data_IF_181703503806
#
_entry.id   IF_181703503806
#
_cell.length_a   1.000
_cell.length_b   1.000
_cell.length_c   1.000
_cell.angle_alpha   90.00
_cell.angle_beta   90.00
_cell.angle_gamma   90.00
#
_symmetry.space_group_name_H-M   'P 1'
#
loop_
_entity.id
_entity.type
_entity.pdbx_description
1 polymer ?
#
# COMPACT_ATOMS: atom_id res chain seq x y z
N UNK A 1 -3.44 -31.46 11.94
CA UNK A 1 -5.07 -30.30 11.20
C UNK A 1 -3.76 -30.12 10.04
N UNK A 2 -5.29 -29.23 8.98
CA UNK A 2 -5.07 -28.24 8.34
C UNK A 2 -3.61 -26.82 8.66
N UNK A 3 -3.20 -26.73 7.48
CA UNK A 3 -2.10 -25.58 7.48
C UNK A 3 -3.33 -24.01 7.80
N UNK A 4 -3.48 -23.58 8.19
CA UNK A 4 -3.83 -22.49 8.59
C UNK A 4 -3.60 -21.36 7.91
N UNK A 5 -1.90 -20.61 8.43
CA UNK A 5 -1.79 -19.73 8.36
C UNK A 5 -0.61 -19.56 7.58
N UNK A 6 -0.98 -19.27 6.46
CA UNK A 6 0.85 -18.97 5.40
C UNK A 6 1.73 -17.72 5.66
N UNK A 7 2.93 -17.61 6.85
CA UNK A 7 3.45 -16.49 6.26
C UNK A 7 4.35 -16.92 5.52
N UNK A 8 4.51 -15.32 4.45
CA UNK A 8 5.43 -15.04 3.36
C UNK A 8 6.64 -14.15 3.74
N UNK A 9 7.78 -14.41 3.49
CA UNK A 9 9.10 -13.17 4.19
C UNK A 9 9.74 -12.83 3.13
N UNK A 10 10.02 -11.75 2.63
CA UNK A 10 11.17 -11.73 1.46
C UNK A 10 11.77 -11.90 2.20
N UNK A 11 13.57 -12.37 1.26
CA UNK A 11 14.79 -12.50 1.86
C UNK A 11 15.57 -10.84 2.11
N UNK A 12 16.12 -10.41 2.79
CA UNK A 12 17.27 -9.74 3.20
C UNK A 12 17.90 -9.56 1.93
N UNK A 13 18.31 -7.75 1.65
CA UNK A 13 18.96 -7.07 0.56
C UNK A 13 20.71 -8.13 0.79
N UNK A 14 21.22 -8.52 -0.43
CA UNK A 14 22.58 -8.37 -0.87
C UNK A 14 22.90 -7.17 -1.13
N UNK A 15 24.16 -6.49 -1.16
CA UNK A 15 24.61 -5.76 -1.78
C UNK A 15 25.18 -5.61 -2.72
N UNK A 16 24.30 -6.36 -3.77
CA UNK A 16 25.09 -6.58 -5.26
C UNK A 16 24.95 -5.22 -6.20
N UNK A 17 25.76 -4.54 -5.97
CA UNK A 17 25.48 -2.73 -6.34
C UNK A 17 25.88 -1.59 -5.60
N UNK A 18 27.56 -1.47 -6.29
CA UNK A 18 28.12 -0.47 -6.25
C UNK A 18 27.36 0.43 -5.62
N UNK A 19 27.03 1.10 -4.21
CA UNK A 19 27.45 2.60 -4.06
C UNK A 19 29.19 2.79 -3.61
N UNK A 20 29.30 2.63 -5.01
CA UNK A 20 30.75 3.54 -5.51
C UNK A 20 30.61 5.16 -5.79
N UNK A 21 28.80 5.91 -5.18
CA UNK A 21 29.11 6.88 -4.69
C UNK A 21 29.75 7.42 -3.74
N UNK A 22 31.29 7.89 -3.46
CA UNK A 22 30.93 8.62 -2.61
C UNK A 22 30.19 9.62 -2.48
N UNK A 23 29.24 9.69 -1.04
CA UNK A 23 28.80 11.34 -0.98
C UNK A 23 29.78 12.65 -1.35
N UNK A 24 29.38 13.16 -2.67
CA UNK A 24 29.90 14.52 -3.21
C UNK A 24 29.35 15.73 -1.82
N UNK A 25 29.26 15.58 -1.02
CA UNK A 25 29.34 16.85 -0.03
C UNK A 25 30.09 16.84 1.14
N UNK A 26 30.81 18.37 1.59
CA UNK A 26 31.40 18.92 2.30
C UNK A 26 31.22 17.57 3.47
N UNK A 27 31.61 16.40 4.33
CA UNK A 27 31.85 15.88 5.76
C UNK A 27 32.95 17.20 6.09
N UNK A 28 32.65 17.55 6.98
CA UNK A 28 33.79 18.15 8.02
C UNK A 28 35.08 17.45 7.90
N UNK A 29 36.05 17.64 7.31
CA UNK A 29 37.31 16.90 7.62
C UNK A 29 37.70 16.55 8.72
N UNK A 30 37.42 17.70 9.73
CA UNK A 30 38.47 17.48 11.23
C UNK A 30 37.75 16.35 11.88
N UNK A 31 36.10 15.99 11.77
CA UNK A 31 35.64 14.86 12.57
C UNK A 31 36.06 13.54 12.11
N UNK A 32 36.87 13.35 10.95
CA UNK A 32 37.46 12.00 10.39
C UNK A 32 38.80 12.20 10.14
N UNK A 33 39.74 13.46 10.40
CA UNK A 33 40.54 13.12 10.93
C UNK A 33 40.92 12.73 12.35
N UNK A 34 39.98 13.38 13.21
CA UNK A 34 39.76 12.94 14.72
C UNK A 34 39.50 11.83 14.98
N UNK A 35 38.71 11.01 14.07
CA UNK A 35 38.20 9.56 14.33
C UNK A 35 39.48 8.64 13.85
N UNK A 36 40.05 8.73 12.62
CA UNK A 36 41.39 8.21 12.17
C UNK A 36 42.59 7.88 12.93
N UNK A 37 42.95 9.54 13.76
CA UNK A 37 43.53 9.33 14.31
C UNK A 37 43.37 8.82 15.72
N UNK A 38 42.27 9.03 16.70
CA UNK A 38 41.97 8.27 17.68
C UNK A 38 42.24 6.25 16.79
N UNK A 39 41.37 5.99 15.87
CA UNK A 39 42.16 4.68 15.40
C UNK A 39 43.18 4.10 15.28
N UNK A 40 43.94 5.14 14.14
CA UNK A 40 45.58 5.07 13.79
C UNK A 40 46.21 4.69 15.87
N UNK A 41 45.82 5.56 16.84
CA UNK A 41 46.34 5.43 18.13
C UNK A 41 46.17 4.07 18.53
N UNK A 42 44.73 3.47 18.61
CA UNK A 42 44.39 2.24 19.08
C UNK A 42 44.98 1.08 18.54
N UNK A 43 45.58 1.24 17.10
CA UNK A 43 45.51 0.17 16.54
C UNK A 43 47.19 -0.30 16.35
N UNK A 44 48.22 0.70 16.71
CA UNK A 44 49.49 0.63 16.77
C UNK A 44 50.01 -0.10 18.20
N UNK A 45 49.15 -0.01 19.15
CA UNK A 45 49.63 -0.42 20.57
C UNK A 45 49.00 -2.64 20.37
N UNK A 46 48.47 -3.03 19.49
CA UNK A 46 48.27 -4.49 19.00
C UNK A 46 48.72 -5.13 17.95
N UNK A 47 49.69 -4.61 17.12
CA UNK A 47 50.40 -5.15 16.12
C UNK A 47 51.83 -5.47 15.55
N UNK A 48 52.13 -5.84 16.89
CA UNK A 48 53.45 -6.91 17.25
C UNK A 48 53.08 -8.45 16.64
N UNK A 49 53.34 -8.78 15.46
CA UNK A 49 53.02 -9.80 14.69
C UNK A 49 51.78 -10.21 14.38
N UNK A 50 51.41 -10.60 12.95
CA UNK A 50 49.85 -10.74 12.46
C UNK A 50 49.56 -10.48 11.02
N UNK A 51 50.42 -10.64 10.21
CA UNK A 51 50.17 -10.15 8.65
C UNK A 51 49.60 -11.64 8.08
N UNK A 52 49.29 -12.32 8.85
CA UNK A 52 48.27 -13.49 8.43
C UNK A 52 46.99 -13.47 8.51
N UNK A 53 46.13 -13.14 9.71
CA UNK A 53 44.62 -12.75 9.71
C UNK A 53 44.22 -12.03 9.00
N UNK A 54 44.93 -11.19 8.29
CA UNK A 54 44.36 -10.21 7.60
C UNK A 54 43.84 -10.50 6.07
N UNK A 55 44.52 -11.63 5.90
CA UNK A 55 43.92 -12.38 4.47
C UNK A 55 42.99 -13.47 4.56
N UNK A 56 42.60 -13.94 5.63
CA UNK A 56 41.84 -14.72 6.34
C UNK A 56 40.44 -14.25 6.52
N UNK A 57 40.67 -13.10 6.97
CA UNK A 57 39.64 -11.94 7.59
C UNK A 57 38.86 -11.55 6.10
N UNK A 58 39.59 -11.39 4.73
CA UNK A 58 39.15 -10.66 3.63
C UNK A 58 38.36 -11.80 2.85
N UNK A 59 38.66 -13.00 3.13
CA UNK A 59 38.31 -14.25 2.29
C UNK A 59 36.94 -14.70 2.80
N UNK A 60 37.02 -14.67 4.20
CA UNK A 60 35.76 -14.82 4.51
C UNK A 60 34.33 -13.65 4.54
N UNK A 61 35.28 -12.48 4.46
CA UNK A 61 34.26 -11.27 4.00
C UNK A 61 33.74 -11.21 2.52
N UNK A 62 34.29 -11.95 1.90
CA UNK A 62 33.78 -12.23 0.33
C UNK A 62 32.43 -13.14 0.14
N UNK A 63 32.37 -14.02 1.53
CA UNK A 63 31.29 -14.77 1.58
C UNK A 63 29.97 -14.10 2.15
N UNK A 64 29.59 -13.14 2.98
CA UNK A 64 28.94 -12.70 3.36
C UNK A 64 27.58 -12.48 2.58
N UNK A 65 26.74 -13.27 2.85
CA UNK A 65 25.59 -13.07 1.48
C UNK A 65 24.50 -12.03 2.27
N UNK A 66 24.70 -11.68 3.40
CA UNK A 66 23.27 -10.85 3.89
C UNK A 66 24.05 -9.41 4.67
N UNK A 67 23.56 -8.48 4.04
CA UNK A 67 24.41 -7.17 4.80
C UNK A 67 23.74 -6.81 6.09
N UNK A 68 24.55 -6.50 7.11
CA UNK A 68 24.36 -6.16 8.20
C UNK A 68 23.22 -5.56 8.65
N UNK A 69 22.30 -4.06 7.76
CA UNK A 69 21.30 -3.94 8.15
C UNK A 69 20.56 -5.32 7.97
N UNK A 70 20.57 -5.89 6.48
CA UNK A 70 19.43 -7.12 6.39
C UNK A 70 19.29 -7.96 7.41
N UNK A 71 20.48 -8.40 8.01
CA UNK A 71 20.43 -9.39 9.54
C UNK A 71 19.91 -8.79 10.57
N UNK A 72 19.93 -7.50 10.44
CA UNK A 72 19.41 -6.52 11.95
C UNK A 72 17.51 -6.62 11.48
N UNK A 73 17.70 -6.21 10.24
CA UNK A 73 16.34 -6.42 9.89
C UNK A 73 15.43 -7.30 9.71
N UNK A 74 15.76 -8.48 9.54
CA UNK A 74 15.43 -9.64 9.84
C UNK A 74 15.48 -10.36 11.12
N UNK A 75 15.91 -10.01 12.26
CA UNK A 75 15.89 -10.18 13.73
C UNK A 75 14.93 -9.31 14.25
N UNK A 76 14.85 -8.29 13.89
CA UNK A 76 13.58 -7.51 14.68
C UNK A 76 12.52 -8.20 14.06
N UNK A 77 12.12 -8.16 13.01
CA UNK A 77 10.88 -8.61 12.09
C UNK A 77 10.78 -10.14 12.79
N UNK A 78 11.82 -11.08 13.00
CA UNK A 78 11.53 -12.33 13.81
C UNK A 78 11.38 -12.20 15.28
N UNK A 79 11.85 -11.43 16.15
CA UNK A 79 11.50 -11.20 17.62
C UNK A 79 9.96 -10.45 17.52
N UNK A 80 9.41 -9.16 17.13
CA UNK A 80 8.60 -8.87 16.23
C UNK A 80 7.16 -10.03 16.25
N UNK A 81 7.56 -10.84 15.47
CA UNK A 81 6.52 -11.28 15.07
C UNK A 81 6.32 -12.92 16.57
N UNK A 82 7.53 -12.86 17.11
CA UNK A 82 8.04 -13.79 18.67
C UNK A 82 6.48 -13.06 19.26
N UNK A 83 6.99 -11.66 19.50
CA UNK A 83 5.80 -11.06 20.54
C UNK A 83 4.43 -11.35 20.97
N UNK A 84 4.26 -10.99 19.17
CA UNK A 84 2.55 -10.85 18.45
C UNK A 84 2.21 -11.83 18.72
N UNK A 85 2.74 -13.43 18.31
CA UNK A 85 2.51 -14.51 18.79
C UNK A 85 2.29 -14.97 20.09
N UNK A 86 3.17 -14.24 20.95
CA UNK A 86 3.29 -14.78 22.37
C UNK A 86 2.13 -14.08 23.40
N UNK A 87 1.49 -12.84 23.23
CA UNK A 87 0.16 -12.23 22.99
C UNK A 87 -0.77 -12.75 23.31
N UNK A 88 -1.04 -14.04 22.06
CA UNK A 88 -2.68 -14.62 21.86
C UNK A 88 -3.03 -13.64 20.85
N UNK A 89 -2.57 -12.91 20.59
CA UNK A 89 -3.19 -11.58 19.36
C UNK A 89 -3.39 -12.56 18.21
N UNK A 90 -2.83 -13.18 18.04
CA UNK A 90 -3.09 -14.09 16.55
C UNK A 90 -3.72 -15.65 16.96
N UNK A 91 -4.03 -16.04 16.26
CA UNK A 91 -4.33 -17.66 16.32
C UNK A 91 -3.50 -18.30 16.02
N UNK A 92 -2.32 -17.88 15.02
CA UNK A 92 -1.24 -18.65 14.50
C UNK A 92 -0.21 -19.25 15.43
N UNK A 93 0.45 -20.57 15.31
CA UNK A 93 1.61 -21.23 15.93
C UNK A 93 1.98 -21.31 14.55
N UNK A 94 3.24 -20.94 14.83
CA UNK A 94 4.80 -21.14 14.09
C UNK A 94 5.38 -22.48 13.90
N UNK A 95 4.67 -23.66 13.18
CA UNK A 95 5.09 -25.19 12.90
C UNK A 95 6.77 -25.30 12.13
N UNK A 96 7.15 -24.50 11.40
CA UNK A 96 8.39 -24.09 10.60
C UNK A 96 8.91 -23.02 9.85
N UNK A 97 9.72 -23.07 9.57
CA UNK A 97 10.41 -21.97 8.41
C UNK A 97 10.95 -22.90 6.81
N UNK A 98 10.06 -22.65 6.08
CA UNK A 98 10.59 -23.51 5.02
C UNK A 98 11.16 -22.23 4.08
N UNK A 99 12.55 -22.64 2.99
CA UNK A 99 12.83 -21.43 2.23
C UNK A 99 13.07 -22.18 1.11
N UNK A 100 13.35 -21.30 -0.16
CA UNK A 100 13.54 -21.63 -1.44
C UNK A 100 14.57 -20.40 -1.85
N UNK A 101 15.48 -20.92 -2.58
CA UNK A 101 17.28 -20.40 -3.03
C UNK A 101 17.54 -20.56 -4.69
N UNK A 102 17.71 -19.47 -5.15
CA UNK A 102 18.25 -20.22 -6.67
C UNK A 102 19.51 -20.72 -6.64
N UNK A 103 19.93 -21.93 -7.25
CA UNK A 103 21.26 -21.99 -6.97
C UNK A 103 22.62 -21.37 -6.78
N UNK A 104 22.48 -19.92 -7.10
CA UNK A 104 23.33 -19.29 -7.72
C UNK A 104 22.73 -17.94 -6.17
N UNK A 105 22.37 -17.72 -5.36
CA UNK A 105 22.03 -17.30 -4.10
C UNK A 105 21.67 -17.94 -2.84
N UNK A 106 22.13 -17.44 -1.96
CA UNK A 106 21.80 -18.36 -0.86
C UNK A 106 21.16 -17.47 0.29
N UNK A 107 20.90 -16.05 0.10
CA UNK A 107 20.43 -15.23 0.35
C UNK A 107 18.74 -15.54 1.48
N UNK A 108 18.21 -16.39 0.93
CA UNK A 108 17.45 -16.84 1.35
C UNK A 108 17.47 -17.64 2.24
N UNK A 109 18.18 -18.99 2.23
CA UNK A 109 18.63 -19.75 3.59
C UNK A 109 19.28 -18.72 5.00
N UNK A 110 19.97 -17.50 4.15
CA UNK A 110 20.46 -16.93 5.40
C UNK A 110 19.55 -16.25 5.85
N UNK A 111 18.83 -15.45 5.52
CA UNK A 111 17.73 -15.06 5.58
C UNK A 111 16.90 -15.66 7.00
N UNK A 112 16.62 -16.98 6.18
CA UNK A 112 15.54 -17.76 7.17
C UNK A 112 16.24 -18.43 8.69
N UNK A 113 18.13 -18.68 8.23
CA UNK A 113 18.57 -19.25 9.81
C UNK A 113 18.63 -17.50 10.23
N UNK A 114 18.89 -16.42 9.92
CA UNK A 114 18.68 -15.47 10.82
C UNK A 114 17.30 -15.12 11.77
N UNK A 115 16.22 -15.27 10.75
CA UNK A 115 14.94 -15.29 11.33
C UNK A 115 14.18 -16.09 12.27
N UNK A 116 15.24 -17.46 12.10
CA UNK A 116 14.90 -18.72 13.20
C UNK A 116 15.79 -18.53 14.23
N UNK A 117 16.92 -17.84 14.78
CA UNK A 117 17.75 -17.05 15.27
C UNK A 117 17.37 -16.53 16.25
N UNK A 118 16.14 -15.24 15.82
CA UNK A 118 15.43 -14.40 16.31
C UNK A 118 14.47 -14.78 17.16
N UNK A 119 13.53 -15.75 16.21
CA UNK A 119 12.28 -16.23 16.76
C UNK A 119 12.61 -17.13 18.02
N UNK A 120 14.33 -17.74 17.70
CA UNK A 120 14.52 -18.45 19.50
C UNK A 120 13.68 -20.14 18.70
N UNK A 121 13.86 -20.48 17.56
CA UNK A 121 13.09 -22.02 17.36
C UNK A 121 13.72 -23.13 17.90
N UNK A 122 14.24 -22.82 19.57
CA UNK A 122 14.89 -23.73 20.23
C UNK A 122 16.84 -24.14 19.39
N UNK A 123 17.94 -24.30 20.27
CA UNK A 123 18.81 -24.64 19.88
C UNK A 123 19.32 -25.86 18.52
N UNK A 124 19.47 -25.46 17.62
CA UNK A 124 19.73 -26.25 16.58
C UNK A 124 18.74 -26.22 15.35
N UNK A 125 17.57 -25.78 15.59
CA UNK A 125 16.68 -25.42 14.35
C UNK A 125 17.27 -25.35 12.74
N UNK A 126 17.00 -26.09 12.06
CA UNK A 126 17.27 -25.90 10.75
C UNK A 126 16.34 -25.62 9.63
N UNK A 127 16.30 -24.53 9.18
CA UNK A 127 15.48 -24.26 8.34
C UNK A 127 15.19 -25.44 6.82
N UNK A 128 14.18 -25.85 6.34
CA UNK A 128 14.16 -26.83 5.29
C UNK A 128 13.87 -26.05 4.20
N UNK A 129 14.83 -26.33 3.15
CA UNK A 129 14.73 -26.10 1.75
C UNK A 129 13.81 -26.92 1.26
N UNK A 130 12.62 -25.79 0.23
CA UNK A 130 11.52 -26.21 -0.49
C UNK A 130 11.70 -26.11 -2.04
N UNK A 131 12.30 -27.27 -2.87
CA UNK A 131 12.52 -27.06 -4.07
C UNK A 131 11.11 -26.71 -5.38
N UNK A 132 10.28 -26.65 -4.48
CA UNK A 132 8.86 -26.81 -5.21
C UNK A 132 8.37 -25.66 -5.22
N UNK A 133 9.47 -24.12 -4.12
CA UNK A 133 8.47 -23.18 -4.09
C UNK A 133 9.16 -21.97 -4.82
N UNK A 134 10.15 -22.18 -5.46
CA UNK A 134 11.23 -21.55 -6.48
C UNK A 134 10.42 -20.86 -7.97
N UNK A 135 11.12 -19.59 -8.54
CA UNK A 135 10.35 -19.84 -9.76
C UNK A 135 10.35 -19.93 -10.61
N UNK A 136 11.02 -20.96 -10.79
CA UNK A 136 11.13 -21.91 -11.87
C UNK A 136 9.74 -23.37 -11.89
N UNK A 137 9.54 -23.50 -10.83
CA UNK A 137 8.74 -24.95 -10.20
C UNK A 137 7.34 -24.15 -10.02
N UNK A 138 7.03 -22.62 -10.02
CA UNK A 138 5.82 -21.71 -9.78
C UNK A 138 5.54 -21.85 -11.69
N UNK A 139 3.97 -22.25 -11.59
CA UNK A 139 3.20 -22.61 -13.02
C UNK A 139 3.27 -21.17 -13.57
N UNK A 140 3.53 -20.82 -14.60
CA UNK A 140 2.83 -19.01 -15.04
C UNK A 140 1.56 -18.96 -14.70
N UNK A 141 1.11 -20.19 -15.17
CA UNK A 141 -0.68 -19.81 -14.98
C UNK A 141 -1.07 -20.11 -13.16
N UNK A 142 -0.76 -19.20 -12.77
CA UNK A 142 -1.05 -19.09 -11.27
C UNK A 142 -2.42 -18.65 -11.05
N UNK A 143 -3.29 -18.42 -11.78
CA UNK A 143 -4.73 -17.94 -11.78
C UNK A 143 -5.53 -19.24 -11.36
N UNK A 144 -6.29 -18.83 -10.75
CA UNK A 144 -7.20 -19.68 -9.69
C UNK A 144 -8.37 -20.31 -11.19
N UNK A 145 -7.98 -21.67 -11.54
CA UNK A 145 -9.54 -22.35 -11.89
C UNK A 145 -10.28 -22.74 -11.00
N UNK A 146 -11.55 -22.54 -10.98
CA UNK A 146 -12.01 -23.19 -9.82
C UNK A 146 -11.56 -24.31 -8.98
N UNK A 147 -10.93 -23.55 -7.73
CA UNK A 147 -10.46 -25.14 -7.25
C UNK A 147 -9.30 -24.68 -6.24
N UNK A 148 -8.79 -25.44 -5.61
CA UNK A 148 -7.41 -25.13 -5.06
C UNK A 148 -6.55 -25.16 -5.92
N UNK A 149 -5.40 -23.95 -5.99
CA UNK A 149 -4.30 -23.17 -6.64
C UNK A 149 -3.23 -24.51 -6.90
N UNK A 150 -2.85 -25.47 -7.61
CA UNK A 150 -1.30 -26.06 -7.64
C UNK A 150 -0.48 -25.49 -6.61
N UNK A 151 -0.37 -24.45 -6.60
CA UNK A 151 0.40 -23.12 -5.32
C UNK A 151 0.24 -23.75 -4.17
N UNK A 152 -1.39 -23.67 -4.20
CA UNK A 152 -1.94 -24.32 -2.30
C UNK A 152 -1.67 -25.24 -2.45
N UNK A 153 -1.84 -26.08 -3.19
CA UNK A 153 -1.55 -27.69 -3.01
C UNK A 153 0.00 -28.02 -2.86
N UNK A 154 1.05 -27.37 -3.38
CA UNK A 154 2.33 -27.46 -3.53
C UNK A 154 2.62 -26.88 -1.87
N UNK A 155 2.07 -25.72 -1.32
CA UNK A 155 2.78 -25.19 -0.14
C UNK A 155 2.43 -26.39 0.91
N UNK A 156 0.63 -26.70 0.64
CA UNK A 156 0.11 -27.50 1.72
C UNK A 156 0.89 -29.07 2.28
N UNK A 157 1.73 -29.63 0.69
CA UNK A 157 2.47 -30.94 1.09
C UNK A 157 3.75 -30.71 1.37
N UNK A 158 4.27 -29.28 1.06
CA UNK A 158 5.58 -29.44 1.71
C UNK A 158 5.02 -28.44 3.38
N UNK A 159 4.16 -28.15 3.74
CA UNK A 159 4.01 -27.54 5.06
C UNK A 159 3.63 -29.03 5.78
N UNK A 160 2.71 -30.19 4.93
CA UNK A 160 2.28 -31.09 5.85
C UNK A 160 3.51 -31.55 6.73
N UNK A 161 4.90 -31.66 6.75
CA UNK A 161 5.55 -32.18 7.38
C UNK A 161 5.90 -31.18 8.38
N UNK A 162 6.20 -30.13 8.48
CA UNK A 162 6.05 -28.85 9.67
C UNK A 162 5.07 -28.55 10.16
N UNK A 163 4.08 -29.31 9.81
CA UNK A 163 2.77 -28.75 10.91
C UNK A 163 2.21 -30.52 11.16
N UNK A 164 2.91 -31.41 11.43
CA UNK A 164 2.39 -32.60 12.10
C UNK A 164 2.27 -32.68 13.14
N UNK A 165 2.29 -31.71 14.31
CA UNK A 165 1.70 -31.10 15.62
C UNK A 165 0.54 -30.42 15.44
N UNK A 166 -0.66 -31.34 16.48
CA UNK A 166 -1.84 -30.47 16.46
C UNK A 166 -1.92 -28.88 16.94
N UNK A 167 -0.77 -28.70 17.95
CA UNK A 167 -0.63 -27.23 18.05
C UNK A 167 -0.49 -26.12 17.02
N UNK A 168 0.60 -26.58 16.29
CA UNK A 168 1.25 -26.10 15.28
C UNK A 168 -0.02 -26.03 14.20
N UNK A 169 -0.21 -24.80 13.52
CA UNK A 169 -0.79 -24.46 12.35
C UNK A 169 -0.29 -23.10 11.05
N UNK A 170 0.52 -23.12 11.32
CA UNK A 170 1.63 -21.48 10.46
C UNK A 170 2.44 -22.43 9.97
N UNK A 171 3.00 -21.99 9.10
CA UNK A 171 4.36 -21.65 8.14
C UNK A 171 4.84 -20.58 7.55
N UNK A 172 6.21 -20.40 7.93
CA UNK A 172 6.93 -19.38 7.38
C UNK A 172 7.51 -19.91 5.80
N UNK A 173 7.31 -19.34 5.07
CA UNK A 173 8.22 -19.15 3.39
C UNK A 173 8.79 -18.17 3.44
N UNK A 174 10.48 -18.11 3.36
CA UNK A 174 11.56 -17.43 3.12
C UNK A 174 11.94 -17.46 1.66
N UNK A 175 11.59 -16.46 0.72
CA UNK A 175 12.43 -16.54 -0.53
C UNK A 175 12.23 -15.05 -1.38
N UNK A 176 12.69 -14.89 -2.86
CA UNK A 176 12.87 -14.21 -3.60
C UNK A 176 11.99 -13.21 -4.09
N UNK A 177 11.92 -11.71 -4.60
CA UNK A 177 11.12 -11.25 -5.69
C UNK A 177 11.76 -11.54 -7.20
N UNK A 178 10.78 -11.85 -7.75
CA UNK A 178 9.34 -12.16 -7.62
C UNK A 178 8.75 -12.85 -7.56
N UNK A 179 8.43 -13.99 -6.85
CA UNK A 179 8.54 -15.51 -6.82
C UNK A 179 7.36 -15.19 -5.53
N UNK A 180 7.80 -14.43 -4.37
CA UNK A 180 7.42 -14.50 -3.35
C UNK A 180 5.82 -13.58 -3.07
N UNK A 181 5.82 -12.56 -3.92
CA UNK A 181 5.20 -11.50 -4.80
C UNK A 181 3.85 -12.22 -5.62
N UNK A 182 4.62 -12.76 -6.38
CA UNK A 182 3.68 -13.98 -7.47
C UNK A 182 2.47 -15.50 -6.59
N UNK A 183 3.33 -15.69 -5.69
CA UNK A 183 2.42 -16.69 -4.11
C UNK A 183 1.98 -15.81 -3.78
N UNK A 184 2.26 -14.56 -3.15
CA UNK A 184 0.99 -13.86 -2.41
C UNK A 184 0.02 -13.54 -3.12
N UNK A 185 -0.11 -12.77 -4.63
CA UNK A 185 -0.90 -12.17 -5.58
C UNK A 185 -1.97 -13.66 -6.14
N UNK A 186 -1.72 -14.65 -5.99
CA UNK A 186 -1.96 -15.93 -6.75
C UNK A 186 -2.96 -16.27 -5.52
N UNK A 187 -2.40 -16.52 -4.33
CA UNK A 187 -3.40 -16.75 -3.06
C UNK A 187 -4.11 -15.24 -3.08
N UNK A 188 -4.42 -13.65 -2.88
CA UNK A 188 -5.06 -13.07 -2.34
C UNK A 188 -5.43 -12.19 -3.71
N UNK A 189 -5.26 -13.08 -4.56
CA UNK A 189 -6.09 -12.44 -6.48
C UNK A 189 -6.00 -10.80 -6.77
N UNK A 190 -4.85 -10.12 -6.07
CA UNK A 190 -4.18 -9.08 -5.87
C UNK A 190 -2.61 -8.73 -5.56
N UNK A 191 -2.03 -8.17 -6.75
CA UNK A 191 -0.53 -8.21 -6.40
C UNK A 191 0.06 -7.35 -4.95
N UNK A 192 0.76 -8.35 -4.08
CA UNK A 192 1.39 -7.34 -2.52
C UNK A 192 2.37 -6.97 -3.01
N UNK A 193 2.61 -5.85 -2.73
CA UNK A 193 4.11 -5.34 -2.83
C UNK A 193 4.73 -6.13 -1.41
N UNK A 194 5.80 -6.54 -1.25
CA UNK A 194 6.59 -7.56 -0.37
C UNK A 194 8.17 -6.64 -0.18
N UNK A 195 7.84 -6.06 0.94
CA UNK A 195 9.55 -5.32 1.08
C UNK A 195 10.37 -6.35 1.37
N UNK A 196 11.74 -6.39 1.96
CA UNK A 196 12.57 -6.33 2.33
C UNK A 196 12.86 -7.18 3.80
N UNK A 197 12.64 -8.15 4.30
CA UNK A 197 12.59 -8.76 5.89
C UNK A 197 10.64 -8.46 6.31
N UNK A 198 9.66 -7.72 5.43
CA UNK A 198 8.99 -8.23 5.92
C UNK A 198 7.91 -9.51 5.57
N UNK A 199 7.04 -9.59 6.20
CA UNK A 199 6.28 -10.74 6.78
C UNK A 199 4.80 -11.01 6.59
N UNK A 200 4.00 -11.44 5.56
CA UNK A 200 2.98 -11.63 5.25
C UNK A 200 2.55 -12.74 5.93
N UNK A 201 0.87 -12.77 6.46
CA UNK A 201 0.19 -13.30 7.30
C UNK A 201 -1.14 -13.44 6.57
N UNK A 202 -1.25 -14.75 5.84
CA UNK A 202 -2.30 -15.06 5.07
C UNK A 202 -3.13 -16.20 5.72
N UNK A 203 -4.23 -15.93 6.27
CA UNK A 203 -5.29 -17.34 6.26
C UNK A 203 -5.99 -17.62 5.06
N UNK A 204 -5.56 -19.08 4.97
CA UNK A 204 -5.80 -19.46 4.07
C UNK A 204 -7.66 -20.56 4.41
N UNK A 205 -7.90 -20.24 5.66
CA UNK A 205 -9.16 -20.85 6.04
C UNK A 205 -10.19 -19.47 5.90
N UNK A 206 -9.91 -18.59 5.43
CA UNK A 206 -11.04 -17.59 5.85
C UNK A 206 -12.32 -17.55 5.02
N UNK A 207 -13.11 -17.60 5.90
CA UNK A 207 -14.65 -17.39 4.53
C UNK A 207 -14.25 -16.39 3.86
N UNK A 208 -14.81 -17.13 2.62
CA UNK A 208 -14.75 -16.47 1.14
C UNK A 208 -13.43 -16.65 0.42
N UNK A 209 -12.39 -17.19 1.00
CA UNK A 209 -10.98 -17.52 0.13
C UNK A 209 -9.93 -16.86 0.88
N UNK A 210 -8.72 -17.23 0.46
CA UNK A 210 -7.51 -16.54 1.33
C UNK A 210 -7.40 -15.30 1.34
N UNK A 211 -7.28 -14.62 3.01
CA UNK A 211 -7.18 -13.13 3.37
C UNK A 211 -5.76 -13.18 4.25
N UNK A 212 -5.41 -11.87 3.11
CA UNK A 212 -4.34 -11.04 4.52
C UNK A 212 -4.93 -10.48 5.65
N UNK A 213 -4.62 -11.24 6.46
CA UNK A 213 -4.89 -10.58 8.18
C UNK A 213 -3.98 -9.37 8.60
N UNK A 214 -2.61 -9.83 8.29
CA UNK A 214 -1.35 -8.45 8.86
C UNK A 214 -0.18 -8.89 7.92
N UNK A 215 0.86 -7.55 8.72
CA UNK A 215 2.22 -8.19 7.78
C UNK A 215 2.60 -7.41 9.47
N UNK A 216 3.87 -7.72 9.16
CA UNK A 216 4.69 -7.15 10.11
C UNK A 216 6.08 -6.52 9.00
N UNK A 217 6.45 -5.03 8.89
CA UNK A 217 7.38 -4.67 8.26
C UNK A 217 8.40 -4.37 9.28
N UNK A 218 10.00 -4.37 8.57
CA UNK A 218 10.96 -3.68 9.34
C UNK A 218 10.80 -2.08 9.89
N UNK A 219 11.43 -1.88 10.51
CA UNK A 219 11.65 -0.04 10.72
C UNK A 219 12.25 0.11 9.89
N UNK A 220 11.39 1.21 9.17
CA UNK A 220 11.70 1.67 7.88
C UNK A 220 11.70 3.13 8.32
N UNK A 221 12.42 4.66 8.98
CA UNK A 221 11.79 5.75 9.05
C UNK A 221 11.77 6.61 8.08
N UNK A 222 12.69 6.06 6.79
CA UNK A 222 12.38 6.82 5.84
C UNK A 222 10.98 6.69 4.57
N UNK A 223 11.01 4.95 4.47
CA UNK A 223 9.39 5.20 3.96
C UNK A 223 8.76 6.07 4.33
N UNK A 224 8.32 5.95 6.22
CA UNK A 224 7.47 6.66 6.82
C UNK A 224 7.83 8.44 6.52
N UNK A 225 8.95 9.23 6.51
CA UNK A 225 8.80 10.32 6.31
C UNK A 225 8.36 10.09 4.94
N UNK A 226 8.59 9.56 3.48
CA UNK A 226 8.30 9.89 2.20
C UNK A 226 7.05 9.13 2.60
N UNK A 227 6.36 9.07 3.05
CA UNK A 227 5.26 8.49 2.83
C UNK A 227 4.12 9.95 3.60
N UNK A 228 4.96 10.41 4.50
CA UNK A 228 4.31 11.45 5.31
C UNK A 228 4.42 12.76 4.23
N UNK A 229 5.39 12.85 3.93
CA UNK A 229 5.26 14.16 2.79
C UNK A 229 5.11 13.81 1.60
N UNK A 230 4.37 12.19 1.15
CA UNK A 230 3.19 12.56 0.03
C UNK A 230 2.06 12.82 0.14
N UNK A 231 2.02 12.51 1.54
CA UNK A 231 0.42 12.97 2.13
C UNK A 231 -0.04 14.90 2.37
N UNK A 232 1.78 15.40 2.57
CA UNK A 232 1.11 16.62 2.85
C UNK A 232 1.24 17.31 1.49
N UNK A 233 1.77 16.90 0.75
CA UNK A 233 1.81 17.72 -0.50
C UNK A 233 0.46 17.35 -1.23
N UNK A 234 -0.41 16.28 -1.50
CA UNK A 234 -1.69 15.80 -1.34
C UNK A 234 -2.26 16.46 -0.68
N UNK A 235 -2.30 16.75 0.54
CA UNK A 235 -2.80 17.94 1.87
C UNK A 235 -3.03 18.91 0.90
N UNK A 236 -2.09 19.44 0.62
CA UNK A 236 -1.85 20.82 0.31
C UNK A 236 -2.20 20.89 -1.25
N UNK A 237 -2.49 20.15 -2.02
CA UNK A 237 -3.34 19.64 -3.30
C UNK A 237 -4.89 20.36 -2.96
N UNK A 238 -5.16 19.47 -2.21
CA UNK A 238 -6.58 19.86 -1.79
C UNK A 238 -6.85 21.01 -1.36
N UNK A 239 -6.28 21.66 -0.43
CA UNK A 239 -6.11 22.91 0.34
C UNK A 239 -6.41 23.83 -0.85
N UNK A 240 -5.31 24.15 -1.97
CA UNK A 240 -5.53 25.01 -3.09
C UNK A 240 -6.54 24.59 -3.99
N UNK A 241 -7.00 23.27 -4.25
CA UNK A 241 -7.86 23.24 -5.11
C UNK A 241 -9.34 23.77 -3.94
N UNK A 242 -9.74 23.62 -2.76
CA UNK A 242 -10.50 24.51 -2.14
C UNK A 242 -10.69 25.45 -1.92
N UNK A 243 -9.94 26.07 -1.89
CA UNK A 243 -9.76 27.53 -1.92
C UNK A 243 -9.79 28.58 -3.27
N UNK A 244 -8.94 27.80 -4.32
CA UNK A 244 -9.45 28.37 -5.08
C UNK A 244 -11.36 28.25 -5.88
N UNK A 245 -11.89 26.55 -5.18
CA UNK A 245 -12.90 27.18 -5.55
C UNK A 245 -14.08 27.56 -4.50
N UNK A 246 -14.23 27.76 -3.18
CA UNK A 246 -14.34 28.65 -2.65
C UNK A 246 -14.84 30.29 -3.06
N UNK A 247 -13.83 30.95 -3.79
CA UNK A 247 -13.39 31.81 -4.05
C UNK A 247 -13.91 32.15 -5.20
N UNK A 248 -14.21 31.35 -6.08
CA UNK A 248 -14.91 31.34 -7.46
C UNK A 248 -16.44 31.33 -6.88
N UNK A 249 -16.90 30.45 -5.73
CA UNK A 249 -18.12 30.20 -5.45
C UNK A 249 -18.88 31.64 -4.75
N UNK A 250 -17.51 31.93 -4.13
CA UNK A 250 -18.03 33.31 -3.72
C UNK A 250 -18.27 34.63 -4.26
N UNK A 251 -17.25 34.23 -5.50
CA UNK A 251 -18.00 35.24 -7.20
C UNK A 251 -19.49 35.04 -7.41
N UNK A 252 -19.10 33.85 -7.80
CA UNK A 252 -21.03 33.46 -8.54
C UNK A 252 -22.07 33.61 -7.47
N UNK A 253 -21.96 33.60 -6.09
CA UNK A 253 -23.13 33.82 -5.29
C UNK A 253 -23.17 35.22 -5.00
N UNK A 254 -22.27 36.00 -5.14
CA UNK A 254 -22.43 37.25 -5.14
C UNK A 254 -23.30 37.64 -6.52
N UNK A 255 -22.79 36.86 -7.91
CA UNK A 255 -23.61 37.53 -8.92
C UNK A 255 -24.67 37.23 -8.40
N UNK A 256 -25.03 35.82 -8.12
CA UNK A 256 -26.53 35.29 -7.53
C UNK A 256 -27.46 36.37 -6.96
N UNK A 257 -26.85 36.89 -5.81
CA UNK A 257 -27.57 37.75 -4.89
C UNK A 257 -28.16 39.18 -5.83
N UNK A 258 -27.56 39.34 -6.66
CA UNK A 258 -28.03 40.35 -7.76
C UNK A 258 -29.38 39.85 -8.59
N UNK A 259 -30.61 40.89 -8.44
CA UNK A 259 -31.70 40.51 -8.72
C UNK A 259 -31.92 40.45 -10.10
N UNK A 260 -31.16 41.68 -10.20
CA UNK A 260 -31.30 42.16 -11.57
C UNK A 260 -30.18 40.74 -13.22
N UNK A 261 -29.49 40.64 -11.94
CA UNK A 261 -28.75 39.08 -13.26
C UNK A 261 -29.64 38.11 -12.53
N UNK A 262 -30.14 37.29 -11.84
CA UNK A 262 -31.16 36.41 -11.70
C UNK A 262 -31.90 36.54 -12.97
N UNK A 263 -33.23 37.85 -12.74
CA UNK A 263 -33.79 37.88 -13.93
C UNK A 263 -33.37 38.09 -15.38
N UNK A 264 -32.05 38.33 -15.49
CA UNK A 264 -31.24 38.17 -16.67
C UNK A 264 -31.04 36.64 -17.27
N UNK A 265 -30.86 35.63 -16.48
CA UNK A 265 -30.59 34.51 -16.33
C UNK A 265 -31.94 33.65 -16.73
N UNK A 266 -33.16 33.88 -16.65
CA UNK A 266 -34.41 33.24 -17.07
C UNK A 266 -34.29 32.13 -16.83
N UNK A 267 -35.05 31.07 -17.94
CA UNK A 267 -35.44 29.65 -17.89
C UNK A 267 -33.76 28.72 -17.10
N UNK A 268 -32.65 29.55 -17.28
CA UNK A 268 -31.61 28.67 -16.94
C UNK A 268 -30.89 28.76 -15.30
N UNK A 269 -31.60 30.02 -14.47
CA UNK A 269 -31.45 29.38 -13.16
C UNK A 269 -31.40 28.09 -12.57
N UNK A 270 -32.28 27.04 -12.89
CA UNK A 270 -31.93 25.82 -12.21
C UNK A 270 -30.77 25.77 -12.46
N UNK A 271 -29.88 26.00 -13.41
CA UNK A 271 -29.11 25.06 -14.11
C UNK A 271 -27.75 25.53 -13.45
N UNK A 272 -28.09 27.08 -13.63
CA UNK A 272 -26.76 27.14 -11.96
C UNK A 272 -26.96 27.40 -10.59
N UNK A 273 -28.45 26.81 -10.03
CA UNK A 273 -28.24 26.50 -8.95
C UNK A 273 -27.78 25.51 -8.69
N UNK A 274 -27.94 24.20 -9.79
CA UNK A 274 -27.39 22.91 -9.30
C UNK A 274 -26.15 22.89 -9.40
N UNK A 275 -25.47 23.76 -10.22
CA UNK A 275 -23.79 23.67 -10.48
C UNK A 275 -22.87 24.53 -8.81
N UNK A 276 -23.93 25.65 -8.64
CA UNK A 276 -23.34 26.39 -7.45
C UNK A 276 -23.53 25.15 -6.07
N UNK A 277 -24.51 24.29 -6.60
CA UNK A 277 -24.49 23.28 -5.63
C UNK A 277 -23.83 22.19 -5.85
N UNK A 278 -23.43 22.13 -6.67
CA UNK A 278 -22.14 20.72 -7.12
C UNK A 278 -20.75 21.31 -6.76
N UNK A 279 -20.76 22.41 -6.68
CA UNK A 279 -19.58 23.35 -5.91
C UNK A 279 -19.41 23.36 -4.60
N UNK A 280 -20.15 23.24 -3.99
CA UNK A 280 -20.52 23.29 -2.51
C UNK A 280 -19.86 22.07 -2.02
N UNK A 281 -20.55 21.40 -2.40
CA UNK A 281 -20.62 19.74 -2.18
C UNK A 281 -18.69 19.28 -2.42
N UNK A 282 -18.46 19.66 -3.30
CA UNK A 282 -17.17 19.71 -3.82
C UNK A 282 -16.09 20.14 -2.71
N UNK A 283 -15.91 21.71 -2.09
CA UNK A 283 -15.49 22.27 -1.14
C UNK A 283 -15.78 21.41 -0.08
N UNK A 284 -17.00 21.09 0.36
CA UNK A 284 -17.12 20.32 1.81
C UNK A 284 -16.19 19.23 1.61
N UNK A 285 -16.05 18.36 0.38
CA UNK A 285 -15.30 17.33 0.26
C UNK A 285 -14.24 17.27 0.62
N UNK A 286 -13.74 18.61 -0.36
CA UNK A 286 -12.27 18.48 -0.25
C UNK A 286 -11.88 19.39 1.11
N UNK A 287 -12.26 20.05 2.04
CA UNK A 287 -12.51 20.19 3.58
C UNK A 287 -12.29 18.68 4.52
N UNK A 288 -13.54 18.25 4.38
CA UNK A 288 -13.06 16.55 4.90
C UNK A 288 -11.93 15.69 4.12
N UNK A 289 -10.99 15.74 2.94
CA UNK A 289 -10.36 14.88 2.54
C UNK A 289 -9.13 15.70 3.51
N UNK A 290 -9.07 17.63 3.21
CA UNK A 290 -7.78 17.72 4.61
C UNK A 290 -8.00 17.45 5.87
N UNK A 291 -9.27 17.48 6.71
CA UNK A 291 -9.49 17.12 7.80
C UNK A 291 -8.92 15.23 7.97
N UNK A 292 -9.54 14.56 7.27
CA UNK A 292 -8.97 12.98 7.10
C UNK A 292 -7.63 12.96 6.77
N UNK A 293 -6.67 13.75 6.27
CA UNK A 293 -5.19 13.63 5.70
C UNK A 293 -4.66 14.44 7.04
N UNK A 294 -4.68 15.20 8.07
CA UNK A 294 -4.43 15.77 9.16
C UNK A 294 -4.50 14.82 10.40
N UNK A 295 -5.11 13.73 10.29
CA UNK A 295 -5.65 12.55 11.16
C UNK A 295 -4.57 11.52 10.72
N UNK A 296 -4.07 11.62 9.82
CA UNK A 296 -3.02 10.82 9.19
C UNK A 296 -1.90 11.25 9.15
N UNK A 297 -1.73 12.41 9.76
CA UNK A 297 -0.37 13.13 9.73
C UNK A 297 -0.03 12.94 11.41
N UNK A 298 -0.93 12.83 12.53
CA UNK A 298 -0.85 12.88 13.76
C UNK A 298 0.38 11.81 14.26
N UNK A 299 1.15 11.98 15.31
CA UNK A 299 1.82 10.58 15.64
C UNK A 299 0.88 9.11 16.16
N UNK A 300 1.40 8.36 15.35
CA UNK A 300 0.99 7.09 15.71
C UNK A 300 0.12 6.66 16.93
N UNK A 301 0.68 7.39 18.07
CA UNK A 301 -0.35 7.40 19.75
C UNK A 301 -1.48 7.93 19.57
N UNK A 302 -1.67 8.81 18.90
CA UNK A 302 -3.13 8.93 18.81
C UNK A 302 -4.18 8.78 17.78
N UNK A 303 -3.52 7.88 16.75
CA UNK A 303 -4.34 7.28 16.13
C UNK A 303 -5.29 5.90 16.47
N UNK A 304 -6.46 6.65 17.23
CA UNK A 304 -7.49 5.65 18.37
C UNK A 304 -7.40 4.47 17.64
N UNK A 305 -6.84 3.54 19.12
CA UNK A 305 -7.34 1.96 19.16
C UNK A 305 -8.86 1.50 18.93
N UNK A 306 -8.79 1.43 17.51
CA UNK A 306 -10.56 1.44 17.61
C UNK A 306 -10.29 -0.18 18.52
N UNK A 307 -11.36 0.01 19.34
CA UNK A 307 -11.65 -0.76 20.47
C UNK A 307 -11.64 -1.92 19.82
N UNK A 308 -10.84 -3.23 20.45
CA UNK A 308 -11.09 -4.51 20.18
C UNK A 308 -11.96 -5.76 20.31
N UNK A 309 -13.31 -4.96 20.54
CA UNK A 309 -14.53 -5.85 20.88
C UNK A 309 -15.35 -6.44 19.83
N UNK A 310 -15.11 -5.79 18.50
CA UNK A 310 -16.00 -5.52 17.46
C UNK A 310 -15.85 -6.81 16.49
N UNK A 311 -16.68 -8.16 16.40
CA UNK A 311 -16.91 -9.19 15.98
C UNK A 311 -16.64 -8.93 14.24
N UNK A 312 -17.04 -7.84 14.15
CA UNK A 312 -17.55 -7.18 12.49
C UNK A 312 -16.64 -5.91 12.30
N UNK A 313 -15.16 -6.54 12.50
CA UNK A 313 -14.21 -5.70 11.82
C UNK A 313 -14.53 -6.06 9.87
N UNK A 314 -14.50 -5.21 9.18
CA UNK A 314 -14.53 -5.70 7.97
C UNK A 314 -13.00 -6.09 7.27
N UNK A 315 -12.86 -7.47 6.87
CA UNK A 315 -12.14 -8.39 6.74
C UNK A 315 -10.89 -7.81 5.62
N UNK A 316 -10.83 -6.57 4.82
CA UNK A 316 -10.36 -5.29 4.93
C UNK A 316 -9.55 -4.26 5.29
N UNK A 317 -9.64 -4.57 6.92
CA UNK A 317 -9.31 -3.96 7.71
C UNK A 317 -8.26 -4.61 8.27
N UNK A 318 -7.06 -4.55 8.23
CA UNK A 318 -5.55 -5.68 8.97
C UNK A 318 -5.44 -5.74 10.32
N UNK A 319 -5.92 -6.39 10.49
CA UNK A 319 -5.53 -6.39 12.14
C UNK A 319 -4.26 -5.76 12.61
N UNK A 320 -4.18 -5.52 13.84
CA UNK A 320 -3.08 -4.85 14.77
C UNK A 320 -2.19 -5.87 15.02
N UNK A 321 -1.51 -6.86 14.74
CA UNK A 321 -0.06 -6.59 14.92
C UNK A 321 0.77 -5.80 15.06
N UNK A 322 1.97 -5.27 15.24
CA UNK A 322 2.71 -3.96 14.22
C UNK A 322 3.13 -4.48 12.92
N UNK A 323 1.68 -4.19 12.28
CA UNK A 323 1.90 -3.88 11.34
C UNK A 323 2.77 -2.55 11.00
N UNK A 324 3.52 -2.59 9.78
CA UNK A 324 4.11 -0.95 10.03
C UNK A 324 3.70 0.24 9.59
N UNK A 325 3.73 0.94 10.56
CA UNK A 325 2.49 2.05 10.40
C UNK A 325 2.23 2.48 9.31
N UNK A 326 3.48 2.48 8.27
CA UNK A 326 3.36 3.03 6.61
C UNK A 326 2.38 2.24 6.15
N UNK A 327 1.93 0.95 6.40
CA UNK A 327 1.01 0.28 5.54
C UNK A 327 -0.23 0.54 5.88
N UNK A 328 -0.48 0.93 7.05
CA UNK A 328 -1.63 1.78 7.56
C UNK A 328 -2.09 3.02 6.67
N UNK A 329 -0.87 4.02 7.14
CA UNK A 329 -0.94 5.32 6.19
C UNK A 329 -1.28 5.33 4.53
N UNK A 330 -0.61 4.61 4.46
CA UNK A 330 -0.75 4.40 2.77
C UNK A 330 -2.42 3.62 2.69
N UNK A 331 -2.97 2.46 2.88
CA UNK A 331 -4.20 1.98 2.83
C UNK A 331 -4.97 3.51 3.17
N UNK A 332 -5.15 3.71 4.02
CA UNK A 332 -5.77 4.84 5.00
C UNK A 332 -5.64 6.25 3.76
N UNK A 333 -4.42 6.26 3.69
CA UNK A 333 -4.25 7.56 2.24
C UNK A 333 -5.13 7.46 1.20
N UNK A 334 -4.71 6.01 0.17
CA UNK A 334 -5.04 5.69 -0.32
C UNK A 334 -7.35 5.68 -0.81
N UNK A 335 -7.25 5.49 0.77
CA UNK A 335 -9.27 5.12 0.83
C UNK A 335 -9.27 6.57 0.91
N UNK A 336 -8.71 7.88 1.80
CA UNK A 336 -9.37 9.17 1.34
C UNK A 336 -9.29 9.27 0.04
N UNK A 337 -8.07 9.19 -0.47
CA UNK A 337 -7.64 10.07 -1.77
C UNK A 337 -8.96 9.24 -2.77
N UNK A 338 -9.24 7.69 -2.55
CA UNK A 338 -10.28 7.51 -3.89
C UNK A 338 -11.69 7.51 -3.40
N UNK A 339 -11.92 7.81 -1.96
CA UNK A 339 -13.63 8.34 -1.74
C UNK A 339 -13.65 9.43 -1.29
N UNK A 340 -12.84 10.66 -1.44
CA UNK A 340 -13.10 11.60 -1.01
C UNK A 340 -12.82 12.80 -1.74
N UNK A 341 -11.40 12.94 -2.08
CA UNK A 341 -10.75 13.51 -3.24
C UNK A 341 -11.27 13.04 -4.42
N UNK A 342 -11.22 12.06 -5.15
CA UNK A 342 -11.43 12.32 -6.23
C UNK A 342 -13.22 12.27 -6.75
N UNK A 343 -14.24 11.86 -5.96
CA UNK A 343 -15.17 12.47 -5.77
C UNK A 343 -15.82 13.67 -6.14
N UNK A 344 -14.57 14.76 -5.56
CA UNK A 344 -14.77 16.08 -4.77
C UNK A 344 -14.42 17.10 -6.46
N UNK A 345 -13.35 16.13 -6.98
CA UNK A 345 -12.74 16.74 -8.58
C UNK A 345 -13.72 16.72 -9.58
N UNK A 346 -14.40 15.86 -9.60
CA UNK A 346 -15.38 15.19 -10.49
C UNK A 346 -16.28 16.63 -9.93
N UNK A 347 -16.74 16.34 -9.09
CA UNK A 347 -17.91 17.49 -8.91
C UNK A 347 -17.70 19.04 -9.31
N UNK A 348 -16.61 18.92 -9.19
CA UNK A 348 -16.15 20.29 -9.21
C UNK A 348 -16.08 20.66 -10.99
N UNK A 349 -15.18 19.31 -11.40
CA UNK A 349 -15.31 19.85 -12.57
C UNK A 349 -17.15 19.52 -13.65
N UNK A 350 -18.19 19.09 -12.82
CA UNK A 350 -19.17 19.14 -13.51
C UNK A 350 -19.79 20.29 -13.23
N UNK A 351 -19.43 20.96 -11.75
CA UNK A 351 -20.07 22.18 -11.45
C UNK A 351 -19.81 23.34 -12.42
N UNK A 352 -18.43 23.40 -12.74
CA UNK A 352 -17.68 24.16 -13.68
C UNK A 352 -18.23 23.99 -14.85
N UNK A 353 -18.66 22.63 -15.71
CA UNK A 353 -18.52 23.08 -16.55
C UNK A 353 -20.32 23.30 -17.01
N UNK A 354 -21.26 23.05 -15.90
CA UNK A 354 -22.58 23.48 -15.85
C UNK A 354 -22.44 25.04 -15.81
N UNK A 355 -21.81 25.78 -14.97
CA UNK A 355 -21.59 27.30 -15.37
C UNK A 355 -20.97 27.75 -16.89
N UNK A 356 -20.25 27.18 -17.20
CA UNK A 356 -19.72 27.36 -18.72
C UNK A 356 -20.82 27.38 -19.45
N UNK A 357 -21.54 26.51 -19.90
CA UNK A 357 -22.87 25.74 -20.18
C UNK A 357 -23.88 26.54 -20.48
N UNK A 358 -24.24 27.44 -19.16
CA UNK A 358 -25.15 28.20 -18.84
C UNK A 358 -24.33 29.66 -19.39
N UNK A 359 -23.13 30.29 -19.51
CA UNK A 359 -23.02 30.92 -19.86
C UNK A 359 -23.02 31.10 -21.70
N UNK A 360 -22.70 30.14 -22.37
CA UNK A 360 -22.34 29.73 -23.54
C UNK A 360 -23.33 29.90 -24.12
N UNK A 361 -24.71 29.08 -23.57
CA UNK A 361 -25.84 29.18 -24.36
C UNK A 361 -27.25 30.16 -23.61
N UNK A 362 -26.85 31.11 -22.35
CA UNK A 362 -27.60 31.87 -22.33
C UNK A 362 -27.68 33.37 -23.12
N UNK A 363 -26.83 33.48 -24.12
CA UNK A 363 -26.89 34.19 -24.91
C UNK A 363 -28.05 34.28 -25.63
N UNK A 364 -28.84 35.53 -25.84
CA UNK A 364 -30.26 35.51 -26.99
C UNK A 364 -29.91 35.49 -28.29
N UNK A 365 -30.07 34.78 -28.76
CA UNK A 365 -29.57 34.41 -30.29
C UNK A 365 -31.22 35.12 -30.78
N UNK A 366 -31.21 36.12 -31.14
CA UNK A 366 -32.64 36.76 -31.67
C UNK A 366 -33.49 35.61 -32.20
N UNK A 367 -34.61 35.60 -31.55
CA UNK A 367 -35.56 34.43 -31.92
C UNK A 367 -35.86 34.20 -33.79
N UNK A 368 -35.71 33.71 -33.82
CA UNK A 368 -36.03 32.99 -35.31
C UNK A 368 -35.36 31.43 -35.51
N UNK A 369 -35.96 30.40 -35.31
CA UNK A 369 -35.82 28.75 -35.91
C UNK A 369 -33.97 28.29 -34.82
N UNK A 370 -34.33 27.68 -33.93
CA UNK A 370 -34.15 26.30 -33.80
C UNK A 370 -34.70 25.14 -33.10
N UNK A 371 -35.32 24.46 -33.71
CA UNK A 371 -36.28 23.16 -32.94
C UNK A 371 -35.22 22.35 -33.07
N UNK A 372 -33.93 22.38 -31.78
CA UNK A 372 -33.58 21.13 -31.40
C UNK A 372 -33.74 19.99 -30.46
N UNK A 373 -34.36 19.00 -29.71
CA UNK A 373 -34.90 18.96 -28.45
C UNK A 373 -33.71 18.42 -27.25
N UNK A 374 -32.76 18.34 -27.29
CA UNK A 374 -31.82 17.39 -26.78
C UNK A 374 -30.96 18.51 -26.06
N UNK A 375 -31.84 19.34 -24.54
CA UNK A 375 -31.05 20.15 -23.95
C UNK A 375 -29.91 19.85 -23.37
N UNK A 376 -29.20 20.49 -23.67
CA UNK A 376 -27.59 20.35 -22.66
C UNK A 376 -27.45 19.82 -21.33
N UNK A 377 -28.54 20.19 -20.55
CA UNK A 377 -29.36 19.26 -18.99
C UNK A 377 -29.10 17.93 -19.25
N UNK A 378 -29.46 17.29 -20.42
CA UNK A 378 -29.52 15.81 -20.47
C UNK A 378 -28.28 14.94 -20.77
N UNK A 379 -27.36 15.60 -21.30
CA UNK A 379 -26.46 15.49 -22.05
C UNK A 379 -25.35 15.81 -20.28
N UNK A 380 -25.24 16.60 -19.41
CA UNK A 380 -24.54 16.38 -18.49
C UNK A 380 -25.32 16.10 -17.04
N UNK A 381 -26.62 15.92 -16.92
CA UNK A 381 -26.88 14.77 -15.99
C UNK A 381 -27.33 13.88 -16.14
N UNK A 382 -27.02 12.88 -17.17
CA UNK A 382 -26.82 11.48 -17.09
C UNK A 382 -25.46 11.24 -16.73
N UNK A 383 -24.61 11.74 -16.88
CA UNK A 383 -23.14 11.46 -16.41
C UNK A 383 -23.20 11.98 -14.73
N UNK A 384 -23.85 13.10 -14.39
CA UNK A 384 -23.81 12.84 -13.05
C UNK A 384 -24.82 12.53 -12.39
N UNK A 385 -25.81 12.13 -12.75
CA UNK A 385 -26.30 10.68 -12.20
C UNK A 385 -26.02 9.24 -12.11
N UNK A 386 -25.57 9.15 -13.86
CA UNK A 386 -24.59 7.43 -13.27
C UNK A 386 -23.46 7.96 -12.02
N UNK A 387 -22.85 8.98 -12.10
CA UNK A 387 -21.29 8.89 -11.11
C UNK A 387 -22.18 9.21 -9.50
N UNK A 388 -23.46 9.14 -8.84
CA UNK A 388 -24.23 9.46 -8.32
C UNK A 388 -24.54 8.22 -7.66
N UNK A 389 -25.16 7.27 -8.71
CA UNK A 389 -25.62 6.34 -8.65
C UNK A 389 -24.77 5.36 -8.57
N UNK A 390 -23.44 5.38 -9.01
CA UNK A 390 -21.63 4.17 -8.86
C UNK A 390 -21.78 4.96 -7.19
N UNK A 391 -21.89 5.76 -6.87
CA UNK A 391 -21.56 6.10 -5.44
C UNK A 391 -22.41 5.48 -4.68
N UNK A 392 -23.93 6.04 -4.43
CA UNK A 392 -24.98 5.14 -3.71
C UNK A 392 -24.85 3.82 -3.75
N UNK A 393 -24.88 2.90 -4.87
CA UNK A 393 -24.32 1.92 -5.00
C UNK A 393 -23.54 1.17 -4.75
N UNK A 394 -22.38 2.10 -4.41
CA UNK A 394 -21.32 1.22 -3.78
C UNK A 394 -21.60 1.29 -1.71
N UNK A 395 -22.38 2.33 -1.76
CA UNK A 395 -22.67 2.65 0.00
C UNK A 395 -23.73 1.55 0.33
N UNK A 396 -24.36 1.28 -0.49
CA UNK A 396 -25.69 0.27 -0.44
C UNK A 396 -24.84 -1.30 -0.12
N UNK A 397 -24.10 -1.17 -0.98
CA UNK A 397 -23.10 -2.89 -1.60
C UNK A 397 -22.23 -2.99 0.16
N UNK A 398 -21.98 -1.78 0.38
CA UNK A 398 -20.77 -1.83 1.69
C UNK A 398 -21.67 -2.00 2.88
N UNK A 399 -22.91 -1.56 2.77
CA UNK A 399 -24.16 -1.59 4.16
C UNK A 399 -24.96 -3.19 4.43
N UNK A 400 -25.24 -3.37 3.03
CA UNK A 400 -25.37 -5.10 3.35
C UNK A 400 -24.28 -6.06 2.87
N UNK A 401 -23.42 -6.37 2.89
CA UNK A 401 -22.19 -7.20 2.98
C UNK A 401 -22.48 -8.02 1.51
N UNK A 402 -21.31 -7.51 0.75
CA UNK A 402 -21.28 -8.13 -0.61
C UNK A 402 -19.98 -8.42 -0.83
N UNK A 403 -19.90 -9.58 -0.61
CA UNK A 403 -18.57 -10.65 -1.37
C UNK A 403 -18.72 -10.78 -2.60
N UNK A 404 -19.00 -10.28 -3.24
CA UNK A 404 -19.32 -10.50 -5.12
C UNK A 404 -19.41 -9.58 -6.14
N UNK A 405 -19.80 -8.56 -5.79
CA UNK A 405 -19.54 -7.09 -6.62
C UNK A 405 -18.27 -6.80 -7.47
N UNK A 406 -17.06 -7.43 -6.54
CA UNK A 406 -15.80 -6.77 -6.66
C UNK A 406 -15.13 -7.33 -8.12
N UNK A 407 -15.37 -8.56 -8.58
CA UNK A 407 -14.95 -8.99 -9.65
C UNK A 407 -15.61 -8.33 -10.88
N UNK A 408 -17.13 -7.81 -10.90
CA UNK A 408 -17.79 -7.31 -11.96
C UNK A 408 -17.29 -5.86 -12.53
N UNK A 409 -16.86 -5.16 -11.20
CA UNK A 409 -16.75 -3.97 -11.49
C UNK A 409 -15.13 -3.49 -12.25
N UNK A 410 -14.27 -4.38 -12.38
CA UNK A 410 -13.03 -4.36 -12.93
C UNK A 410 -13.59 -5.18 -14.45
N UNK A 411 -14.36 -6.29 -14.44
CA UNK A 411 -14.70 -6.93 -15.89
C UNK A 411 -15.95 -5.76 -16.80
N UNK A 412 -16.22 -4.74 -15.78
CA UNK A 412 -17.47 -3.91 -16.58
C UNK A 412 -16.73 -2.60 -17.18
N UNK A 413 -15.61 -2.41 -16.88
CA UNK A 413 -15.27 -1.30 -16.64
C UNK A 413 -13.79 -1.30 -17.77
N UNK A 414 -13.42 -1.60 -18.94
CA UNK A 414 -12.39 -1.39 -19.57
C UNK A 414 -11.90 0.06 -19.99
N UNK A 415 -12.27 0.99 -19.30
CA UNK A 415 -11.73 2.47 -19.19
C UNK A 415 -10.81 2.82 -18.13
N UNK A 416 -10.88 1.84 -16.75
CA UNK A 416 -9.94 2.16 -15.65
C UNK A 416 -8.66 2.11 -15.93
N UNK A 417 -8.54 0.52 -16.79
CA UNK A 417 -6.75 0.54 -17.17
C UNK A 417 -6.26 1.54 -18.32
N UNK A 418 -7.17 1.85 -18.91
CA UNK A 418 -6.97 2.94 -20.35
C UNK A 418 -6.48 4.81 -19.74
N UNK A 419 -7.28 4.71 -18.36
CA UNK A 419 -7.41 5.83 -17.99
C UNK A 419 -6.17 5.98 -16.55
N UNK A 420 -5.75 4.79 -16.02
CA UNK A 420 -4.27 4.74 -15.65
C UNK A 420 -3.10 4.62 -16.45
N UNK A 421 -3.68 4.21 -17.93
CA UNK A 421 -2.34 4.41 -18.67
C UNK A 421 -2.32 6.06 -18.91
N UNK A 422 -3.59 6.44 -19.55
CA UNK A 422 -3.51 7.66 -19.87
C UNK A 422 -3.14 9.18 -18.69
N UNK A 423 -3.06 8.87 -17.66
CA UNK A 423 -2.94 9.60 -16.50
C UNK A 423 -1.49 9.22 -15.55
N UNK A 424 -0.96 7.74 -15.87
CA UNK A 424 -0.05 7.02 -15.01
C UNK A 424 1.35 8.22 -15.91
N UNK A 425 1.80 8.73 -16.49
CA UNK A 425 2.66 9.98 -16.34
C UNK A 425 3.02 10.83 -16.09
N UNK A 426 1.73 11.51 -15.83
CA UNK A 426 1.40 12.45 -14.54
C UNK A 426 1.20 12.53 -13.40
N UNK A 427 1.21 11.12 -12.92
CA UNK A 427 0.91 10.77 -11.66
C UNK A 427 2.52 9.96 -10.97
N UNK A 428 3.63 10.71 -11.16
CA UNK A 428 4.75 10.63 -10.64
C UNK A 428 5.00 9.13 -10.31
N UNK A 429 5.37 8.40 -11.84
CA UNK A 429 6.34 6.66 -11.49
C UNK A 429 7.45 7.00 -12.20
N UNK A 430 8.60 7.99 -12.43
CA UNK A 430 9.80 7.46 -12.18
C UNK A 430 10.33 6.78 -11.04
N UNK A 431 10.11 5.65 -10.76
CA UNK A 431 10.47 4.31 -10.14
C UNK A 431 9.67 3.17 -9.90
#
# INVERSE_FOLDING_TARGET
>A
MSLRFLLLMRHAKHTRGRLKTKPKGPTPLDDIASSLQEMAQSSSALWGSGVSAASELSDQTKKAVLTDRGRYETLVAAKRLKEFLSEGNAKATLGGVLYYDDPEATEAEETAKMFCKGFEFGTGYIPTKSPSLGPKTLPSDLRKRKGESPLERAVKKEAGGLVADKEKNAVLVVGHQPAIGWLAGALLDRPVPIVQSEILCIDLEATGGPALRWCISPPDETVLQALQDKIKSKMGLANLLSGFITAGLGVFLGMLADDKKMKALGEQAPVVFIAAACLLLAVALYLRTMFSYDTLLMPVRFWAESSSGTSHRPQWIVARPPSGAHWILYQNMLRIWQWQFIPATFLTLSGLFLLLSSVAFGTPTNAHHVNSPISPVIIVSVPVAILLLILSAKTKDIVRGVRRGWRNFWACHGLVPKFRYLCGPWLGSED
#
